data_IF_645670754996
#
_entry.id   IF_645670754996
#
_cell.length_a   1.000
_cell.length_b   1.000
_cell.length_c   1.000
_cell.angle_alpha   90.00
_cell.angle_beta   90.00
_cell.angle_gamma   90.00
#
_symmetry.space_group_name_H-M   'P 1'
#
loop_
_entity.id
_entity.type
_entity.pdbx_description
1 polymer ?
#
# COMPACT_ATOMS: atom_id res chain seq x y z
N UNK A 1 8.56 7.68 -18.13
CA UNK A 1 7.78 8.04 -17.00
C UNK A 1 6.52 7.57 -17.33
N UNK A 2 5.74 7.61 -19.01
CA UNK A 2 4.44 7.39 -19.05
C UNK A 2 4.08 5.60 -18.45
N UNK A 3 5.30 4.81 -18.43
CA UNK A 3 5.16 3.61 -17.87
C UNK A 3 5.01 2.72 -16.67
N UNK A 4 6.10 4.07 -15.76
CA UNK A 4 5.95 4.23 -14.47
C UNK A 4 4.54 4.97 -13.92
N UNK A 5 3.98 5.94 -14.67
CA UNK A 5 2.56 6.39 -15.02
C UNK A 5 1.53 5.39 -14.20
N UNK A 6 1.47 4.13 -15.86
CA UNK A 6 0.96 3.61 -16.11
C UNK A 6 0.61 2.06 -15.14
N UNK A 7 2.07 2.09 -14.66
CA UNK A 7 2.02 0.98 -13.25
C UNK A 7 1.84 1.36 -12.11
N UNK A 8 1.22 2.54 -11.79
CA UNK A 8 1.18 3.23 -10.78
C UNK A 8 -0.23 3.04 -10.53
N UNK A 9 -0.79 3.64 -11.93
CA UNK A 9 -2.55 4.09 -11.98
C UNK A 9 -2.94 2.22 -11.76
N UNK A 10 -2.09 1.29 -12.24
CA UNK A 10 -2.86 -0.18 -11.89
C UNK A 10 -2.71 -0.62 -10.72
N UNK A 11 -1.74 -0.50 -10.26
CA UNK A 11 -1.14 -0.58 -8.84
C UNK A 11 -2.38 -0.06 -7.98
N UNK A 12 -2.70 1.14 -7.90
CA UNK A 12 -3.43 2.12 -6.91
C UNK A 12 -4.98 1.33 -7.45
N UNK A 13 -5.47 1.04 -8.71
CA UNK A 13 -6.78 0.22 -9.03
C UNK A 13 -7.14 -0.56 -8.55
N UNK A 14 -6.02 -1.40 -8.60
CA UNK A 14 -5.95 -3.13 -7.71
C UNK A 14 -6.08 -3.31 -6.86
N UNK A 15 -4.98 -2.60 -5.99
CA UNK A 15 -4.69 -2.38 -4.53
C UNK A 15 -6.17 -1.85 -3.72
N UNK A 16 -7.13 -0.93 -4.77
CA UNK A 16 -8.18 -0.06 -4.06
C UNK A 16 -9.03 -1.61 -4.17
N UNK A 17 -9.33 -2.03 -5.31
CA UNK A 17 -10.40 -3.42 -5.61
C UNK A 17 -10.26 -4.41 -4.71
N UNK A 18 -9.09 -4.71 -4.54
CA UNK A 18 -8.51 -5.98 -3.60
C UNK A 18 -8.94 -5.40 -2.17
N UNK A 19 -8.89 -4.61 -1.81
CA UNK A 19 -9.25 -4.08 -0.16
C UNK A 19 -10.56 -4.01 -0.06
N UNK A 20 -11.85 -3.36 -1.35
CA UNK A 20 -13.01 -3.28 -0.99
C UNK A 20 -13.65 -4.83 -1.19
N UNK A 21 -12.85 -5.51 -1.96
CA UNK A 21 -13.72 -6.75 -1.68
C UNK A 21 -13.58 -7.74 -0.52
N UNK A 22 -11.66 -7.85 -0.38
CA UNK A 22 -10.98 -8.41 1.07
C UNK A 22 -12.40 -8.34 2.29
N UNK A 23 -12.77 -6.78 2.20
CA UNK A 23 -13.85 -6.79 3.37
C UNK A 23 -15.48 -7.52 3.70
N UNK A 24 -15.48 -7.62 1.84
CA UNK A 24 -16.95 -8.47 1.50
C UNK A 24 -16.70 -9.84 1.60
N UNK A 25 -15.40 -10.58 2.07
CA UNK A 25 -14.93 -11.75 1.30
C UNK A 25 -14.17 -12.48 2.84
N UNK A 26 -14.30 -11.66 3.78
CA UNK A 26 -14.01 -11.91 5.09
C UNK A 26 -14.92 -13.05 6.10
N UNK A 27 -14.54 -13.64 6.88
CA UNK A 27 -15.53 -14.49 7.69
C UNK A 27 -16.44 -13.49 8.87
N UNK A 28 -17.55 -13.64 8.63
CA UNK A 28 -18.41 -12.79 9.86
C UNK A 28 -17.55 -12.78 11.00
N UNK A 29 -17.14 -13.81 11.60
CA UNK A 29 -16.13 -13.66 12.91
C UNK A 29 -14.80 -12.50 12.75
N UNK A 30 -14.73 -12.21 11.63
CA UNK A 30 -13.21 -11.81 11.40
C UNK A 30 -13.44 -10.06 12.13
N UNK A 31 -12.33 -8.99 13.12
CA UNK A 31 -12.58 -8.24 13.53
C UNK A 31 -12.86 -7.05 12.61
N UNK A 32 -13.48 -6.53 13.26
CA UNK A 32 -14.48 -5.14 12.13
C UNK A 32 -13.55 -4.01 12.02
N UNK A 33 -12.24 -4.16 12.77
CA UNK A 33 -11.10 -2.93 12.57
C UNK A 33 -10.54 -3.15 11.28
N UNK A 34 -10.52 -4.82 10.15
CA UNK A 34 -9.91 -4.68 9.15
C UNK A 34 -10.94 -3.91 7.97
N UNK A 35 -11.84 -3.70 8.57
CA UNK A 35 -12.78 -2.18 7.17
C UNK A 35 -11.80 -1.23 7.02
N UNK A 36 -10.54 -0.88 8.18
CA UNK A 36 -10.48 0.43 7.89
C UNK A 36 -9.19 -0.26 6.90
N UNK A 37 -9.11 -1.40 6.68
CA UNK A 37 -7.31 -1.80 5.45
C UNK A 37 -7.83 -0.78 4.49
N UNK A 38 -8.77 -0.49 3.54
CA UNK A 38 -9.21 0.56 2.62
C UNK A 38 -8.44 1.89 2.77
N UNK A 39 -7.41 2.19 3.83
CA UNK A 39 -7.01 3.37 4.10
C UNK A 39 -5.56 3.09 3.55
N UNK A 40 -5.02 2.17 3.14
CA UNK A 40 -4.01 1.77 2.54
C UNK A 40 -3.69 2.44 0.97
N UNK A 41 -5.09 2.04 0.53
CA UNK A 41 -4.91 2.76 -0.83
C UNK A 41 -5.14 4.16 -1.36
N UNK A 42 -5.53 4.99 0.13
CA UNK A 42 -5.93 6.64 0.36
C UNK A 42 -4.54 6.89 0.33
N UNK A 43 -3.22 6.01 0.31
CA UNK A 43 -1.63 6.81 0.59
C UNK A 43 -1.05 6.91 -1.09
N UNK A 44 -1.92 6.62 -1.90
CA UNK A 44 -1.12 6.24 -2.87
C UNK A 44 -2.27 7.19 -4.29
N UNK A 45 -2.99 8.37 -4.10
CA UNK A 45 -3.97 8.51 -4.97
C UNK A 45 -3.44 8.74 -6.21
N UNK A 46 -4.55 8.61 -7.20
CA UNK A 46 -3.87 8.81 -8.88
C UNK A 46 -4.58 10.19 -9.21
N UNK A 47 -3.33 10.83 -9.13
CA UNK A 47 -2.65 12.53 -9.61
C UNK A 47 -1.97 12.83 -8.42
N UNK A 48 -1.92 12.14 -7.40
CA UNK A 48 -1.30 12.60 -6.41
C UNK A 48 0.00 13.28 -7.33
N UNK A 49 0.80 14.69 -6.53
CA UNK A 49 1.38 15.96 -7.35
C UNK A 49 3.05 15.52 -6.84
N UNK A 50 3.21 14.64 -5.80
CA UNK A 50 4.56 14.40 -5.69
C UNK A 50 5.39 12.78 -6.79
N UNK A 51 4.14 12.28 -7.71
CA UNK A 51 4.24 11.43 -8.93
C UNK A 51 3.92 11.46 -10.11
N UNK A 52 3.50 13.28 -10.00
CA UNK A 52 3.29 13.79 -11.46
C UNK A 52 4.63 14.88 -11.51
N UNK A 53 4.94 15.72 -10.48
CA UNK A 53 5.85 16.74 -10.05
C UNK A 53 7.55 16.08 -10.11
N UNK A 54 7.54 14.83 -9.87
CA UNK A 54 9.03 13.55 -9.90
C UNK A 54 9.69 14.16 -8.82
N UNK A 55 9.24 14.80 -7.72
CA UNK A 55 10.41 14.66 -6.51
C UNK A 55 10.16 13.33 -6.28
N UNK A 56 11.13 12.65 -7.08
CA UNK A 56 11.03 10.83 -6.28
C UNK A 56 11.39 10.31 -5.04
N UNK A 57 12.00 11.26 -4.30
CA UNK A 57 12.05 10.52 -2.89
C UNK A 57 11.11 10.52 -2.17
N UNK A 58 9.57 11.35 -2.19
CA UNK A 58 8.98 11.38 -1.38
C UNK A 58 7.39 10.41 -1.94
N UNK A 59 7.73 10.47 -3.52
CA UNK A 59 6.54 9.24 -4.43
C UNK A 59 7.64 7.82 -3.69
N UNK A 60 8.98 7.41 -3.67
CA UNK A 60 9.34 6.60 -3.34
C UNK A 60 8.99 5.64 -2.03
N UNK A 61 9.27 6.99 -0.84
CA UNK A 61 8.75 6.77 0.18
C UNK A 61 6.99 6.26 0.49
N UNK A 62 6.60 6.88 0.02
CA UNK A 62 4.77 6.73 -0.41
C UNK A 62 4.77 5.00 -0.81
N UNK A 63 5.24 4.97 -1.82
CA UNK A 63 5.21 3.20 -2.68
C UNK A 63 5.64 2.42 -1.29
N UNK A 64 6.92 2.87 -0.98
CA UNK A 64 7.35 1.41 -0.02
C UNK A 64 6.60 1.49 1.07
N UNK A 65 6.19 2.70 1.34
CA UNK A 65 5.09 2.53 2.53
C UNK A 65 3.48 1.34 2.24
N UNK A 66 3.30 1.72 1.38
CA UNK A 66 1.96 0.93 0.86
C UNK A 66 2.62 -0.27 0.63
N UNK A 67 3.75 -0.42 0.07
CA UNK A 67 3.69 -2.07 -0.21
C UNK A 67 4.27 -2.65 1.14
N UNK A 68 4.72 -2.03 1.92
CA UNK A 68 5.37 -2.42 3.70
C UNK A 68 3.74 -3.15 3.35
N UNK A 69 3.17 -2.13 4.16
CA UNK A 69 1.13 -2.44 4.90
C UNK A 69 0.20 -3.34 3.99
N UNK A 70 0.41 -3.79 2.67
CA UNK A 70 -0.31 -4.22 1.81
C UNK A 70 0.70 -5.77 2.15
N UNK A 71 1.87 -5.65 1.93
CA UNK A 71 2.13 -7.45 1.92
C UNK A 71 2.02 -7.75 4.31
N UNK A 72 2.01 -6.92 4.54
CA UNK A 72 1.58 -6.95 5.92
C UNK A 72 0.06 -7.97 6.19
N UNK A 73 -0.85 -7.13 5.06
CA UNK A 73 -2.12 -7.59 5.10
C UNK A 73 -1.79 -8.91 4.41
N UNK A 74 -1.53 -9.00 3.18
CA UNK A 74 -1.26 -10.09 2.93
C UNK A 74 -0.94 -11.68 3.98
N UNK A 75 0.11 -10.96 4.72
CA UNK A 75 0.81 -11.81 5.34
C UNK A 75 -0.51 -12.85 6.24
N UNK A 76 -1.13 -11.80 6.87
CA UNK A 76 -1.53 -11.79 7.74
C UNK A 76 -3.43 -11.90 7.94
N UNK A 77 -3.58 -11.79 6.80
CA UNK A 77 -5.30 -11.24 6.33
C UNK A 77 -6.11 -12.97 5.68
N UNK A 78 -4.71 -13.96 5.52
CA UNK A 78 -5.39 -14.92 4.37
C UNK A 78 -6.69 -15.89 5.47
N UNK A 79 -6.21 -15.98 7.18
CA UNK A 79 -6.92 -16.58 8.26
C UNK A 79 -8.43 -16.25 8.51
N UNK A 80 -8.37 -14.89 7.78
CA UNK A 80 -9.97 -14.32 8.02
C UNK A 80 -10.55 -14.46 6.77
N UNK A 81 -9.83 -15.09 5.63
CA UNK A 81 -10.92 -15.05 4.94
C UNK A 81 -11.55 -15.92 4.25
N UNK A 82 -13.16 -15.95 3.98
CA UNK A 82 -14.06 -17.30 4.27
C UNK A 82 -13.16 -18.56 3.14
N UNK A 83 -13.28 -19.25 3.42
CA UNK A 83 -12.00 -21.02 2.58
C UNK A 83 -12.84 -20.54 0.68
N UNK A 84 -14.38 -20.23 0.67
CA UNK A 84 -15.14 -20.47 -0.30
C UNK A 84 -13.93 -18.91 -1.73
N UNK A 85 -13.48 -18.41 -0.29
CA UNK A 85 -12.52 -17.07 -1.12
C UNK A 85 -11.17 -17.18 -1.28
N UNK A 86 -10.47 -17.93 -0.94
CA UNK A 86 -9.36 -18.53 -0.71
C UNK A 86 -8.52 -18.38 -2.23
N UNK A 87 -8.80 -19.30 -3.33
CA UNK A 87 -8.65 -19.48 -4.24
C UNK A 87 -7.99 -17.40 -4.73
N UNK A 88 -9.61 -16.76 -4.59
CA UNK A 88 -9.59 -15.69 -5.33
C UNK A 88 -8.88 -14.61 -4.65
N UNK A 89 -8.06 -14.97 -2.71
CA UNK A 89 -6.80 -14.22 -2.36
C UNK A 89 -5.59 -14.37 -2.84
N UNK A 90 -5.60 -15.46 -2.97
CA UNK A 90 -4.56 -15.71 -3.91
C UNK A 90 -3.88 -15.22 -5.19
N UNK A 91 -4.88 -15.33 -5.84
CA UNK A 91 -5.08 -14.83 -7.53
C UNK A 91 -4.77 -13.14 -7.35
N UNK A 92 -5.50 -12.74 -6.31
CA UNK A 92 -5.30 -11.26 -5.94
C UNK A 92 -4.07 -10.47 -5.39
N UNK A 93 -3.86 -11.43 -4.45
CA UNK A 93 -2.13 -11.36 -3.89
C UNK A 93 -1.03 -11.37 -4.78
N UNK A 94 -1.16 -12.20 -5.49
CA UNK A 94 -0.09 -12.78 -6.93
C UNK A 94 0.22 -11.59 -7.71
N UNK A 95 -1.09 -10.93 -8.05
CA UNK A 95 -0.85 -9.85 -8.82
C UNK A 95 -0.49 -8.42 -8.52
N UNK A 96 -0.97 -8.56 -7.33
CA UNK A 96 -0.34 -7.21 -6.52
C UNK A 96 0.83 -6.88 -6.33
N UNK A 97 1.54 -8.60 -6.10
CA UNK A 97 3.14 -8.89 -5.71
C UNK A 97 3.68 -8.45 -7.10
N UNK A 98 3.09 -8.55 -8.37
CA UNK A 98 4.01 -8.31 -9.28
C UNK A 98 3.59 -6.92 -9.82
N UNK A 99 2.61 -6.19 -9.68
CA UNK A 99 2.64 -4.71 -9.79
C UNK A 99 3.51 -4.10 -9.22
N UNK A 100 3.17 -4.21 -7.66
CA UNK A 100 4.32 -3.52 -6.77
C UNK A 100 6.12 -3.98 -7.10
N UNK A 101 6.34 -4.86 -7.43
CA UNK A 101 7.75 -5.15 -7.81
C UNK A 101 7.87 -4.21 -9.29
N UNK A 102 7.23 -4.32 -10.05
CA UNK A 102 6.93 -3.11 -11.67
C UNK A 102 7.11 -2.01 -11.09
N UNK A 103 6.39 -1.45 -10.54
CA UNK A 103 6.20 -0.17 -9.87
C UNK A 103 7.58 0.57 -9.32
N UNK A 104 8.51 -0.55 -8.19
CA UNK A 104 9.42 -0.20 -7.34
C UNK A 104 10.82 -0.94 -8.46
N UNK A 105 10.81 -1.36 -9.44
CA UNK A 105 12.01 -1.58 -10.80
C UNK A 105 11.85 0.23 -11.72
N UNK A 106 10.74 0.32 -11.76
CA UNK A 106 10.76 1.50 -12.63
C UNK A 106 11.02 2.68 -11.87
N UNK A 107 10.97 2.80 -10.36
CA UNK A 107 11.22 4.01 -9.08
C UNK A 107 12.48 3.65 -9.05
N UNK A 108 13.36 2.41 -9.16
CA UNK A 108 14.89 2.75 -8.81
C UNK A 108 15.45 2.63 -10.18
N UNK A 109 14.75 2.75 -11.41
CA UNK A 109 15.13 3.12 -12.84
C UNK A 109 15.45 4.67 -12.97
N UNK A 110 14.33 5.54 -12.39
CA UNK A 110 13.69 6.51 -12.47
C UNK A 110 14.98 7.20 -11.37
N UNK A 111 15.53 6.99 -10.27
CA UNK A 111 16.56 7.05 -9.17
C UNK A 111 17.84 6.89 -9.84
N UNK A 112 18.02 5.91 -10.84
CA UNK A 112 19.52 5.70 -11.29
C UNK A 112 19.72 6.87 -12.16
N UNK A 113 18.99 7.16 -12.53
CA UNK A 113 18.71 8.47 -13.82
C UNK A 113 19.25 10.23 -12.79
N UNK A 114 18.94 9.82 -11.97
CA UNK A 114 18.38 11.69 -11.30
C UNK A 114 19.96 11.13 -10.55
N UNK A 115 20.62 9.84 -10.13
CA UNK A 115 21.75 10.25 -9.03
C UNK A 115 22.73 10.56 -9.20
N UNK A 116 23.27 11.99 -9.57
CA UNK A 116 24.24 12.65 -9.10
C UNK A 116 24.08 13.20 -7.25
N UNK A 117 23.66 12.74 -6.28
CA UNK A 117 22.86 13.24 -5.13
C UNK A 117 22.59 11.91 -4.51
N UNK A 118 23.23 11.66 -3.54
CA UNK A 118 23.44 11.22 -1.93
C UNK A 118 22.31 10.28 -1.53
N UNK A 119 22.28 8.92 -1.19
CA UNK A 119 21.67 7.91 -0.88
C UNK A 119 21.91 8.36 0.56
N UNK A 120 21.33 8.78 1.82
CA UNK A 120 20.99 8.56 2.91
C UNK A 120 19.79 7.09 3.46
N UNK A 121 20.33 6.80 4.15
CA UNK A 121 19.97 5.59 5.08
C UNK A 121 18.85 6.16 6.06
N UNK A 122 17.67 5.25 5.68
CA UNK A 122 16.73 6.05 6.33
C UNK A 122 15.59 4.92 7.18
N UNK A 123 15.86 4.29 8.18
CA UNK A 123 15.41 3.29 9.17
C UNK A 123 13.97 3.75 9.42
N UNK A 124 12.44 3.82 8.62
CA UNK A 124 11.22 4.07 8.60
C UNK A 124 10.76 3.26 9.53
N UNK A 125 10.81 3.44 10.84
CA UNK A 125 10.04 2.99 12.26
C UNK A 125 8.57 4.01 11.63
N UNK A 126 7.29 3.12 11.65
CA UNK A 126 5.84 3.70 12.37
C UNK A 126 5.80 4.82 13.16
N UNK A 127 6.38 6.08 12.97
CA UNK A 127 6.11 6.59 14.24
C UNK A 127 6.41 8.42 13.95
N UNK A 128 5.95 8.26 12.33
CA UNK A 128 6.06 10.33 12.34
C UNK A 128 5.70 10.39 10.74
N UNK A 129 4.23 10.68 10.84
CA UNK A 129 3.38 11.45 9.56
C UNK A 129 3.39 13.08 10.08
N UNK A 130 4.06 13.06 9.85
CA UNK A 130 3.93 14.95 9.09
C UNK A 130 2.94 16.06 8.41
N UNK A 131 1.98 15.81 8.39
CA UNK A 131 0.68 16.18 8.03
C UNK A 131 0.68 17.66 7.12
N UNK A 132 1.76 17.90 6.67
CA UNK A 132 2.20 19.56 6.15
C UNK A 132 2.56 19.49 4.64
N UNK A 133 1.51 19.31 4.00
CA UNK A 133 1.37 19.20 2.43
C UNK A 133 0.58 19.70 2.15
N UNK A 134 -0.18 20.74 1.77
CA UNK A 134 -1.41 21.45 1.49
C UNK A 134 -2.43 20.80 0.26
N UNK A 135 -3.53 20.26 0.75
CA UNK A 135 -4.63 19.87 -0.12
C UNK A 135 -4.80 18.01 0.03
N UNK A 136 -4.22 17.17 0.89
CA UNK A 136 -4.05 15.79 0.84
C UNK A 136 -5.18 15.30 2.05
N UNK A 137 -6.18 14.43 1.62
CA UNK A 137 -6.92 13.99 2.68
C UNK A 137 -6.03 13.17 3.52
N UNK A 138 -6.60 13.93 4.74
CA UNK A 138 -6.07 13.63 6.56
C UNK A 138 -6.14 12.15 6.44
N UNK A 139 -4.98 11.13 6.26
CA UNK A 139 -5.12 9.65 6.85
C UNK A 139 -5.48 9.69 8.23
N UNK A 140 -6.50 8.58 8.33
CA UNK A 140 -6.94 7.99 9.73
C UNK A 140 -5.89 7.19 10.10
N UNK A 141 -4.84 7.90 11.01
CA UNK A 141 -3.51 6.74 11.39
C UNK A 141 -4.30 5.99 12.66
N UNK A 142 -4.88 6.61 13.40
CA UNK A 142 -5.55 5.48 14.41
C UNK A 142 -6.54 4.34 13.98
N UNK A 143 -7.02 4.36 12.91
CA UNK A 143 -7.83 3.47 12.23
C UNK A 143 -7.63 2.62 11.72
N UNK A 144 -6.16 3.09 11.09
CA UNK A 144 -4.74 1.99 10.19
C UNK A 144 -3.87 1.27 11.24
N UNK A 145 -3.59 1.70 12.56
CA UNK A 145 -3.18 1.18 13.50
C UNK A 145 -4.37 -0.28 14.47
N UNK A 146 -5.20 0.62 14.22
CA UNK A 146 -6.10 -0.98 14.69
C UNK A 146 -6.28 -1.45 14.11
N UNK A 147 -6.75 -1.67 12.25
CA UNK A 147 -7.03 -2.76 11.60
C UNK A 147 -5.63 -3.63 11.57
N UNK A 148 -4.36 -2.79 11.71
CA UNK A 148 -2.84 -3.58 11.70
C UNK A 148 -2.63 -4.92 13.38
N UNK A 149 -3.56 -3.68 14.59
CA UNK A 149 -3.08 -4.58 15.54
C UNK A 149 -4.40 -5.45 14.91
N UNK A 150 -5.40 -5.60 14.71
CA UNK A 150 -5.94 -6.68 14.52
C UNK A 150 -6.01 -7.98 13.89
N UNK A 151 -5.00 -7.59 12.62
CA UNK A 151 -4.35 -8.23 11.87
C UNK A 151 -2.90 -9.37 13.01
N UNK A 152 -2.33 -8.38 13.61
CA UNK A 152 -0.91 -9.03 14.58
C UNK A 152 -2.20 -10.10 15.76
N UNK A 153 -2.85 -9.82 16.14
CA UNK A 153 -3.32 -10.13 17.16
C UNK A 153 -3.74 -11.86 17.37
N UNK A 154 -3.97 -11.89 15.76
CA UNK A 154 -4.92 -13.19 15.38
C UNK A 154 -3.71 -14.33 14.69
N UNK A 155 -2.20 -14.10 14.74
CA UNK A 155 -1.28 -14.74 14.04
C UNK A 155 -0.48 -15.09 15.10
N UNK A 156 -0.90 -14.92 16.58
CA UNK A 156 -0.18 -15.34 18.12
C UNK A 156 -0.30 -16.76 18.27
#
# INVERSE_FOLDING_TARGET
MEELQSSYETLHNDLQSFLNELITKLKPDAPSELQHLIIIADIIQVGDPEFLDSSGDDAHKKILLVDRLTNFVIDNAEHFVDSDNLDWYKEKTDLLKVWMTLVDAHLVNVQLTDDDTNLEDMSAGIGGFNTKTSSHREINVENLKAAMNALQASGS
#
